data_IF_763175459836
#
_entry.id   IF_763175459836
#
_cell.length_a   1.000
_cell.length_b   1.000
_cell.length_c   1.000
_cell.angle_alpha   90.00
_cell.angle_beta   90.00
_cell.angle_gamma   90.00
#
_symmetry.space_group_name_H-M   'P 1'
#
loop_
_entity.id
_entity.type
_entity.pdbx_description
1 polymer ?
#
# COMPACT_ATOMS: atom_id res chain seq x y z
N UNK A 1 -7.04 15.61 8.34
CA UNK A 1 -7.94 14.36 8.02
C UNK A 1 -9.14 14.02 8.58
N UNK A 2 -10.31 13.34 8.60
CA UNK A 2 -10.86 12.56 9.36
C UNK A 2 -10.07 11.29 9.67
N UNK A 3 -10.84 10.49 10.93
CA UNK A 3 -9.74 9.17 11.09
C UNK A 3 -10.46 8.22 10.44
N UNK A 4 -9.81 8.06 9.63
CA UNK A 4 -9.98 7.17 8.76
C UNK A 4 -9.35 5.62 8.59
N UNK A 5 -9.71 5.00 9.08
CA UNK A 5 -9.30 3.12 9.53
C UNK A 5 -8.55 2.46 8.71
N UNK A 6 -7.77 2.25 8.25
CA UNK A 6 -6.85 1.88 6.97
C UNK A 6 -5.56 1.12 7.86
N UNK A 7 -6.15 0.39 8.87
CA UNK A 7 -4.62 -0.63 9.61
C UNK A 7 -3.96 -1.22 8.69
N UNK A 8 -4.24 -1.97 7.63
CA UNK A 8 -3.37 -2.91 6.71
C UNK A 8 -2.69 -1.96 5.24
N UNK A 9 -3.23 -1.08 5.16
CA UNK A 9 -2.37 0.31 4.50
C UNK A 9 -1.53 0.86 5.54
N UNK A 10 -2.07 1.18 6.36
CA UNK A 10 -0.81 2.01 7.05
C UNK A 10 0.39 0.53 7.56
N UNK A 11 -0.15 -0.41 7.80
CA UNK A 11 0.38 -1.53 7.98
C UNK A 11 1.79 -1.81 7.07
N UNK A 12 1.53 -1.86 5.78
CA UNK A 12 2.29 -1.89 4.54
C UNK A 12 3.13 -0.70 4.22
N UNK A 13 2.24 0.67 4.45
CA UNK A 13 3.26 1.86 3.71
C UNK A 13 4.13 1.87 5.14
N UNK A 14 4.08 1.73 6.53
CA UNK A 14 4.64 2.12 7.75
C UNK A 14 6.55 1.27 7.48
N UNK A 15 6.31 0.18 6.92
CA UNK A 15 6.54 -1.02 6.99
C UNK A 15 7.81 -1.28 6.01
N UNK A 16 7.04 -1.37 4.78
CA UNK A 16 7.69 -1.79 3.54
C UNK A 16 8.05 -0.61 2.29
N UNK A 17 7.33 0.69 2.81
CA UNK A 17 7.84 1.92 1.88
C UNK A 17 8.23 2.73 2.72
N UNK A 18 8.19 2.81 4.26
CA UNK A 18 8.73 3.95 4.90
C UNK A 18 10.10 4.05 5.34
N UNK A 19 10.57 5.07 5.87
CA UNK A 19 12.27 5.30 5.90
C UNK A 19 12.94 4.24 5.93
N UNK A 20 12.53 3.02 6.56
CA UNK A 20 13.17 1.57 6.50
C UNK A 20 13.20 0.59 6.12
N UNK A 21 12.76 1.16 4.93
CA UNK A 21 12.39 -0.03 4.25
C UNK A 21 12.76 -0.82 3.14
N UNK A 22 14.43 -0.99 3.12
CA UNK A 22 15.46 -1.65 2.68
C UNK A 22 15.78 -2.80 3.93
N UNK A 23 14.98 -2.77 4.67
CA UNK A 23 15.00 -4.04 5.96
C UNK A 23 13.82 -4.91 5.77
N UNK A 24 13.13 -4.54 4.77
CA UNK A 24 11.41 -5.42 4.77
C UNK A 24 11.78 -5.83 3.09
N UNK A 25 11.86 -5.19 2.39
CA UNK A 25 11.73 -5.69 0.81
C UNK A 25 13.08 -5.33 0.01
N UNK A 26 13.36 -5.78 -0.89
CA UNK A 26 14.57 -5.52 -2.10
C UNK A 26 14.86 -4.32 -2.51
N UNK A 27 13.39 -2.94 -2.64
CA UNK A 27 13.47 -1.49 -2.43
C UNK A 27 14.24 -1.25 -3.97
N UNK A 28 13.87 -1.65 -4.90
CA UNK A 28 14.48 -1.43 -6.10
C UNK A 28 13.84 -1.25 -6.71
N UNK A 29 12.01 -1.56 -7.21
CA UNK A 29 10.63 -1.20 -7.43
C UNK A 29 9.83 -1.60 -6.43
N UNK A 30 8.75 -0.41 -6.86
CA UNK A 30 6.83 -0.65 -6.37
C UNK A 30 6.62 -1.98 -6.07
N UNK A 31 6.87 -2.36 -7.60
CA UNK A 31 5.99 -3.71 -7.44
C UNK A 31 7.19 -5.34 -6.72
N UNK A 32 8.20 -4.85 -6.61
CA UNK A 32 9.22 -5.89 -5.83
C UNK A 32 9.21 -5.65 -4.29
N UNK A 33 8.84 -4.51 -3.66
CA UNK A 33 8.59 -4.38 -2.37
C UNK A 33 6.84 -4.62 -1.94
N UNK A 34 6.10 -4.85 -2.97
CA UNK A 34 4.74 -5.13 -2.95
C UNK A 34 4.72 -6.82 -2.53
N UNK A 35 5.68 -7.25 -3.88
CA UNK A 35 5.95 -8.81 -3.98
C UNK A 35 6.72 -9.01 -2.70
N UNK A 36 7.99 -8.89 -1.97
CA UNK A 36 7.94 -8.53 -0.63
C UNK A 36 7.36 -8.95 0.55
N UNK A 37 6.32 -7.80 0.55
CA UNK A 37 4.99 -8.11 1.56
C UNK A 37 3.95 -9.32 1.84
N UNK A 38 3.61 -9.14 -0.15
CA UNK A 38 2.62 -10.48 -0.79
C UNK A 38 3.11 -11.61 0.23
N UNK A 39 4.59 -12.01 -0.31
CA UNK A 39 5.39 -13.52 0.49
C UNK A 39 5.29 -13.67 1.57
N UNK A 40 5.16 -12.62 2.83
CA UNK A 40 5.53 -12.69 4.24
C UNK A 40 3.82 -12.42 4.73
N UNK A 41 2.66 -12.31 3.85
CA UNK A 41 1.44 -11.36 4.65
C UNK A 41 0.12 -12.46 4.33
N UNK A 42 -0.12 -13.38 5.40
CA UNK A 42 -1.58 -13.71 5.02
C UNK A 42 -2.50 -12.94 4.29
N UNK A 43 -3.46 -14.26 3.28
CA UNK A 43 -4.17 -14.09 2.60
C UNK A 43 -5.35 -12.95 3.27
N UNK A 44 -5.34 -13.26 4.72
CA UNK A 44 -6.85 -12.41 5.15
C UNK A 44 -6.40 -10.83 5.08
N UNK A 45 -5.27 -10.48 5.72
CA UNK A 45 -4.69 -9.34 6.21
C UNK A 45 -4.72 -8.46 4.43
N UNK A 46 -4.12 -9.81 3.16
CA UNK A 46 -4.09 -9.16 1.30
C UNK A 46 -5.95 -8.51 1.51
N UNK A 47 -6.85 -9.38 1.75
CA UNK A 47 -7.93 -8.43 1.50
C UNK A 47 -8.53 -7.49 1.89
N UNK A 48 -8.06 -7.41 3.41
CA UNK A 48 -8.08 -5.89 4.50
C UNK A 48 -7.53 -4.85 3.92
N UNK A 49 -5.93 -5.39 2.84
CA UNK A 49 -5.68 -3.97 2.08
C UNK A 49 -6.45 -3.38 1.03
N UNK A 50 -7.30 -4.24 0.52
CA UNK A 50 -8.35 -3.96 -0.54
C UNK A 50 -9.63 -3.20 -0.10
N UNK A 51 -9.47 -3.82 0.78
CA UNK A 51 -11.13 -2.98 1.57
C UNK A 51 -10.42 -1.71 2.14
N UNK A 52 -9.29 -1.67 2.58
CA UNK A 52 -8.86 -0.17 3.17
C UNK A 52 -8.26 0.30 2.01
N UNK A 53 -8.01 0.34 1.10
CA UNK A 53 -7.76 0.92 -0.50
C UNK A 53 -8.96 1.95 -0.40
N UNK A 54 -10.04 0.96 -1.09
CA UNK A 54 -11.18 1.20 -1.83
C UNK A 54 -11.79 2.09 -0.48
N UNK A 55 -11.57 1.92 1.14
CA UNK A 55 -12.51 2.73 2.07
C UNK A 55 -11.74 4.32 1.90
N UNK A 56 -10.25 4.33 1.99
CA UNK A 56 -9.32 5.67 1.44
C UNK A 56 -10.22 6.38 0.48
N UNK A 57 -9.90 5.88 -0.43
CA UNK A 57 -10.70 6.26 -1.55
C UNK A 57 -12.19 6.80 -1.44
N UNK A 58 -12.84 6.17 -0.48
CA UNK A 58 -14.34 6.80 -0.72
C UNK A 58 -14.29 7.99 0.51
N UNK A 59 -13.23 7.75 1.62
CA UNK A 59 -13.61 9.06 2.86
C UNK A 59 -12.77 9.93 2.69
N UNK A 60 -11.50 9.96 1.81
CA UNK A 60 -10.65 10.94 1.40
C UNK A 60 -11.75 12.26 1.04
N UNK A 61 -11.17 13.49 0.97
CA UNK A 61 -12.22 14.40 0.18
C UNK A 61 -10.97 14.77 -0.87
N UNK A 62 -9.72 15.01 -0.59
CA UNK A 62 -8.96 15.60 -1.42
C UNK A 62 -7.78 14.09 -1.67
N UNK A 63 -7.82 13.07 -2.59
CA UNK A 63 -6.83 12.25 -2.33
C UNK A 63 -5.50 12.75 -2.59
N UNK A 64 -5.12 13.53 -3.03
CA UNK A 64 -3.29 13.98 -2.97
C UNK A 64 -3.60 14.18 -1.66
N UNK A 65 -3.69 14.92 -1.31
CA UNK A 65 -3.63 15.77 0.55
C UNK A 65 -3.81 15.30 1.14
N UNK A 66 -5.01 14.17 1.50
CA UNK A 66 -5.27 13.40 2.70
C UNK A 66 -4.10 12.21 2.73
N UNK A 67 -3.63 11.87 1.14
CA UNK A 67 -2.58 10.77 1.71
C UNK A 67 -1.09 11.30 2.20
N UNK A 68 -0.97 12.41 1.15
CA UNK A 68 0.08 13.16 1.95
C UNK A 68 -0.07 13.55 3.34
N UNK A 69 -0.90 14.33 3.87
CA UNK A 69 -0.93 14.40 5.17
C UNK A 69 -0.82 13.44 5.74
N UNK A 70 -1.09 11.98 5.63
CA UNK A 70 -0.98 10.70 6.56
C UNK A 70 0.61 10.02 6.46
N UNK A 71 1.11 10.07 4.56
CA UNK A 71 2.03 9.25 4.78
C UNK A 71 3.49 9.94 4.16
N UNK A 72 3.29 11.42 3.88
CA UNK A 72 3.95 12.02 3.00
C UNK A 72 5.17 11.92 3.77
N UNK A 73 5.23 11.85 5.16
CA UNK A 73 7.07 12.12 6.06
C UNK A 73 7.51 10.51 5.59
N UNK A 74 6.66 9.45 4.98
CA UNK A 74 7.19 8.38 5.31
C UNK A 74 7.63 7.20 3.79
N UNK A 75 6.71 7.99 2.68
CA UNK A 75 6.21 7.34 1.40
C UNK A 75 5.92 8.56 0.71
N UNK A 76 7.28 8.38 -0.09
CA UNK A 76 6.38 9.01 -1.53
C UNK A 76 6.57 8.52 -2.76
N UNK A 77 5.05 8.29 -3.89
CA UNK A 77 5.01 7.55 -4.88
C UNK A 77 6.07 8.06 -6.36
N UNK A 78 6.11 9.12 -5.83
CA UNK A 78 6.93 9.52 -7.06
C UNK A 78 8.42 9.23 -6.77
N UNK A 79 8.84 8.60 -5.68
CA UNK A 79 10.22 8.10 -5.55
C UNK A 79 10.34 6.19 -6.12
N UNK A 80 9.09 6.05 -5.96
CA UNK A 80 9.08 4.54 -6.91
C UNK A 80 8.52 4.73 -8.08
N UNK A 81 8.39 5.77 -8.35
CA UNK A 81 7.98 5.65 -10.10
C UNK A 81 6.65 5.34 -10.68
N UNK A 82 5.73 5.53 -9.60
CA UNK A 82 4.46 5.89 -9.19
C UNK A 82 3.49 6.85 -8.90
N UNK A 83 2.02 7.17 -9.05
CA UNK A 83 1.35 8.01 -8.60
C UNK A 83 0.79 7.20 -7.68
N UNK A 84 -0.31 7.89 -6.57
CA UNK A 84 -0.85 7.43 -5.88
C UNK A 84 -2.15 6.35 -5.80
N UNK A 85 -2.59 7.02 -7.57
CA UNK A 85 -3.55 5.86 -7.84
C UNK A 85 -2.77 4.73 -8.36
N UNK A 86 -1.50 5.11 -9.34
CA UNK A 86 -1.01 3.78 -9.67
C UNK A 86 -0.41 3.02 -8.51
N UNK A 87 -0.14 3.40 -7.61
CA UNK A 87 0.25 2.83 -6.49
C UNK A 87 -0.99 1.94 -6.16
N UNK A 88 -2.17 2.29 -5.95
CA UNK A 88 -3.32 1.81 -5.16
C UNK A 88 -3.87 0.19 -6.86
N UNK A 89 -3.81 1.09 -7.64
CA UNK A 89 -3.96 0.04 -8.72
C UNK A 89 -2.76 -0.89 -8.59
N UNK A 90 -1.58 -0.86 -8.65
CA UNK A 90 -0.87 -2.03 -8.31
C UNK A 90 -0.92 -2.89 -7.11
N UNK A 91 -1.19 -2.29 -6.11
CA UNK A 91 -1.67 -3.39 -4.64
C UNK A 91 -2.93 -4.32 -5.40
N UNK A 92 -3.95 -3.17 -5.93
CA UNK A 92 -5.16 -4.15 -5.89
C UNK A 92 -5.19 -5.32 -6.84
N UNK A 93 -4.21 -5.17 -8.02
CA UNK A 93 -4.05 -6.06 -8.50
C UNK A 93 -3.31 -7.20 -7.75
N UNK A 94 -2.14 -7.24 -7.88
CA UNK A 94 -0.72 -7.87 -7.43
C UNK A 94 -1.71 -8.72 -6.09
N UNK A 95 -2.84 -8.14 -5.24
CA UNK A 95 -3.09 -8.95 -4.39
C UNK A 95 -4.19 -9.81 -5.01
N UNK A 96 -5.50 -9.34 -6.11
CA UNK A 96 -5.81 -10.39 -6.82
C UNK A 96 -5.14 -11.45 -7.06
N UNK A 97 -4.09 -11.43 -7.62
CA UNK A 97 -2.89 -12.61 -8.78
C UNK A 97 -3.06 -13.07 -7.28
N UNK A 98 -1.84 -12.73 -6.11
CA UNK A 98 -1.31 -13.74 -4.94
C UNK A 98 -2.78 -14.40 -4.40
N UNK A 99 -4.12 -13.70 -4.22
CA UNK A 99 -5.43 -14.87 -4.18
C UNK A 99 -5.46 -15.75 -4.71
N UNK A 100 -5.93 -15.73 -6.21
CA UNK A 100 -6.09 -16.28 -6.84
C UNK A 100 -4.89 -18.01 -7.17
N UNK A 101 -3.50 -17.77 -6.64
CA UNK A 101 -2.47 -18.45 -6.90
C UNK A 101 -2.64 -19.47 -5.72
N UNK A 102 -3.24 -19.03 -4.79
CA UNK A 102 -3.44 -19.79 -3.16
C UNK A 102 -5.00 -20.82 -3.22
N UNK A 103 -5.51 -20.39 -4.11
CA UNK A 103 -6.34 -21.36 -4.37
C UNK A 103 -6.66 -22.84 -5.30
#
# INVERSE_FOLDING_TARGET
MKKINVDNLDGLIFTYFGMDYELHGPGDSNESQIDAWLSETPAAYQQGLVDDIEHFQLECDDLEKDFDERYGFEFSPELWGTTIEGFFDTLKLKVAESLSNKN
#
